data_IF_740337324497
#
_entry.id   IF_740337324497
#
_cell.length_a   1.000
_cell.length_b   1.000
_cell.length_c   1.000
_cell.angle_alpha   90.00
_cell.angle_beta   90.00
_cell.angle_gamma   90.00
#
_symmetry.space_group_name_H-M   'P 1'
#
loop_
_entity.id
_entity.type
_entity.pdbx_description
1 polymer ?
#
# COMPACT_ATOMS: atom_id res chain seq x y z
N UNK A 1 -34.83 -36.05 -0.30
CA UNK A 1 -34.29 -34.97 -1.13
C UNK A 1 -34.12 -33.80 -0.08
N UNK A 2 -34.67 -33.45 0.43
CA UNK A 2 -34.45 -32.08 0.83
C UNK A 2 -33.06 -32.26 2.15
N UNK A 3 -32.72 -33.29 2.56
CA UNK A 3 -31.80 -33.65 3.30
C UNK A 3 -30.26 -33.47 2.97
N UNK A 4 -30.15 -33.31 1.58
CA UNK A 4 -28.99 -33.21 0.81
C UNK A 4 -29.12 -31.43 0.08
N UNK A 5 -30.38 -30.93 0.18
CA UNK A 5 -30.32 -29.75 -0.46
C UNK A 5 -30.13 -28.95 0.63
N UNK A 6 -30.70 -29.23 2.25
CA UNK A 6 -29.79 -28.72 3.14
C UNK A 6 -28.55 -28.37 3.65
N UNK A 7 -27.74 -29.30 2.82
CA UNK A 7 -26.41 -29.70 3.35
C UNK A 7 -26.05 -29.33 2.30
N UNK A 8 -26.32 -28.75 1.11
CA UNK A 8 -25.71 -27.78 -0.03
C UNK A 8 -25.57 -26.63 0.40
N UNK A 9 -26.95 -25.63 0.79
CA UNK A 9 -27.14 -24.38 1.49
C UNK A 9 -25.85 -24.35 2.47
N UNK A 10 -25.70 -24.87 3.44
CA UNK A 10 -24.35 -24.84 4.30
C UNK A 10 -23.20 -24.51 3.43
N UNK A 11 -23.17 -25.12 2.79
CA UNK A 11 -21.25 -24.96 1.76
C UNK A 11 -21.45 -23.61 0.71
N UNK A 12 -22.65 -22.95 0.28
CA UNK A 12 -22.66 -21.58 -0.05
C UNK A 12 -22.50 -20.94 0.47
N UNK A 13 -22.98 -20.91 1.72
CA UNK A 13 -22.51 -19.69 2.74
C UNK A 13 -21.54 -19.52 3.63
N UNK A 14 -20.41 -20.49 3.14
CA UNK A 14 -18.85 -20.49 4.16
C UNK A 14 -18.36 -19.18 3.04
N UNK A 15 -18.26 -19.13 1.59
CA UNK A 15 -18.27 -18.45 0.33
C UNK A 15 -17.54 -16.54 0.66
N UNK A 16 -18.29 -16.80 1.58
CA UNK A 16 -18.94 -15.14 1.71
C UNK A 16 -17.60 -14.31 2.54
N UNK A 17 -16.58 -13.82 2.54
CA UNK A 17 -16.09 -12.73 2.57
C UNK A 17 -14.48 -12.59 2.26
N UNK A 18 -14.08 -12.83 1.11
CA UNK A 18 -12.40 -12.61 0.79
C UNK A 18 -12.20 -10.99 0.91
N UNK A 19 -12.09 -10.52 2.28
CA UNK A 19 -11.69 -9.10 2.18
C UNK A 19 -10.57 -8.75 2.29
N UNK A 20 -10.07 -8.20 1.05
CA UNK A 20 -8.85 -7.62 0.63
C UNK A 20 -7.90 -7.43 1.61
N UNK A 21 -6.91 -7.67 2.50
CA UNK A 21 -6.15 -7.02 3.16
C UNK A 21 -6.07 -5.55 3.02
N UNK A 22 -6.30 -4.88 3.71
CA UNK A 22 -6.05 -3.29 3.67
C UNK A 22 -4.67 -2.91 4.43
N UNK A 23 -4.02 -2.21 3.67
CA UNK A 23 -2.76 -1.47 4.18
C UNK A 23 -2.43 -0.92 5.62
N UNK A 24 -1.93 -1.65 6.32
CA UNK A 24 -1.47 -0.57 7.36
C UNK A 24 -0.24 -0.09 7.26
N UNK A 25 -0.87 1.18 7.98
CA UNK A 25 -0.16 2.38 7.58
C UNK A 25 0.17 2.93 9.09
N UNK A 26 1.80 3.60 8.88
CA UNK A 26 2.39 4.01 10.38
C UNK A 26 1.50 5.17 10.58
N UNK A 27 0.83 4.88 11.75
CA UNK A 27 0.19 6.46 12.85
C UNK A 27 0.61 7.33 12.90
N UNK A 28 1.92 7.40 13.39
CA UNK A 28 2.87 8.44 13.65
C UNK A 28 4.00 9.25 12.13
N UNK A 29 3.44 8.64 10.90
CA UNK A 29 3.41 9.38 9.97
C UNK A 29 2.30 10.05 9.31
N UNK A 30 2.49 11.08 8.64
CA UNK A 30 1.21 12.33 7.87
C UNK A 30 2.16 12.09 6.39
N UNK A 31 1.01 11.49 6.04
CA UNK A 31 1.29 11.06 4.59
C UNK A 31 0.30 12.28 3.86
N UNK A 32 1.32 13.00 2.97
CA UNK A 32 0.46 13.90 1.79
C UNK A 32 -0.39 13.00 0.72
N UNK A 33 -0.02 12.08 0.50
CA UNK A 33 -0.64 11.09 -0.19
C UNK A 33 -0.40 9.85 0.14
N UNK A 34 -1.38 8.88 -0.13
CA UNK A 34 -1.15 7.37 -0.25
C UNK A 34 -1.28 6.61 -1.44
N UNK A 35 -2.00 6.92 -2.41
CA UNK A 35 -2.24 6.44 -3.34
C UNK A 35 -1.91 7.21 -4.72
N UNK A 36 -1.15 6.81 -5.60
CA UNK A 36 -1.17 7.58 -7.03
C UNK A 36 -1.50 6.56 -8.08
N UNK A 37 -2.00 6.82 -9.01
CA UNK A 37 -2.41 6.60 -10.27
C UNK A 37 -1.58 7.12 -11.51
N UNK A 38 -0.98 6.82 -12.25
CA UNK A 38 -0.24 6.93 -12.99
C UNK A 38 -1.19 6.95 -14.34
N UNK A 39 -2.13 6.36 -14.19
CA UNK A 39 -3.15 6.52 -15.52
C UNK A 39 -2.07 6.23 -16.68
N UNK A 40 -3.10 6.31 -17.77
CA UNK A 40 -2.00 5.47 -19.38
C UNK A 40 -0.78 6.48 -19.42
N UNK A 41 0.25 5.70 -19.38
CA UNK A 41 1.31 5.75 -19.65
C UNK A 41 1.38 5.22 -21.25
N UNK A 42 1.79 5.92 -22.36
CA UNK A 42 1.80 6.13 -23.72
C UNK A 42 3.96 5.62 -23.61
N UNK A 43 4.14 4.33 -24.48
CA UNK A 43 5.65 3.97 -24.60
C UNK A 43 6.13 5.15 -24.80
N UNK A 44 6.20 5.91 -25.88
CA UNK A 44 6.73 6.96 -26.49
C UNK A 44 7.12 8.16 -25.32
N UNK A 45 6.31 8.09 -24.02
CA UNK A 45 6.41 9.11 -22.86
C UNK A 45 8.09 8.91 -22.09
N UNK A 46 8.19 7.91 -22.27
CA UNK A 46 10.04 7.99 -21.34
C UNK A 46 9.09 7.36 -20.34
N UNK A 47 10.25 7.11 -19.32
CA UNK A 47 10.32 6.64 -17.38
C UNK A 47 9.39 7.69 -17.22
N UNK A 48 8.35 7.50 -16.33
CA UNK A 48 7.82 8.09 -15.38
C UNK A 48 7.79 8.23 -13.60
N UNK A 49 8.00 9.09 -13.34
CA UNK A 49 8.25 9.00 -11.90
C UNK A 49 7.20 9.98 -10.97
N UNK A 50 6.87 9.08 -9.77
CA UNK A 50 6.63 9.60 -8.80
C UNK A 50 6.99 9.62 -7.34
N UNK A 51 6.92 10.91 -6.42
CA UNK A 51 7.12 10.50 -5.13
C UNK A 51 6.36 10.93 -4.05
N UNK A 52 6.31 10.02 -3.22
CA UNK A 52 5.34 10.02 -1.90
C UNK A 52 6.11 10.34 -0.67
N UNK A 53 5.72 11.53 -0.83
CA UNK A 53 5.99 12.53 1.03
C UNK A 53 5.14 11.89 1.79
N UNK A 54 5.84 11.90 3.12
CA UNK A 54 5.40 11.94 4.62
C UNK A 54 6.20 12.33 5.43
N UNK A 55 5.42 13.03 6.76
CA UNK A 55 6.47 13.51 7.69
C UNK A 55 6.45 12.53 9.12
N UNK A 56 7.75 12.33 9.50
CA UNK A 56 7.34 11.52 11.06
C UNK A 56 7.14 12.69 12.00
N UNK A 57 6.13 12.03 12.61
CA UNK A 57 5.46 13.24 14.01
C UNK A 57 5.78 12.02 14.93
N UNK A 58 6.22 10.87 15.19
CA UNK A 58 6.73 10.69 16.04
C UNK A 58 8.04 11.10 16.82
N UNK A 59 8.08 10.60 17.98
CA UNK A 59 9.52 10.91 19.24
C UNK A 59 10.78 10.40 18.49
N UNK A 60 11.15 9.44 17.87
CA UNK A 60 12.29 8.99 17.48
C UNK A 60 12.28 8.70 16.21
N UNK A 61 13.68 8.80 15.98
CA UNK A 61 13.70 8.83 14.10
C UNK A 61 12.93 7.21 13.66
N UNK A 62 13.08 7.35 12.41
CA UNK A 62 12.60 6.16 11.84
C UNK A 62 13.49 5.86 10.29
N UNK A 63 13.83 4.90 9.96
CA UNK A 63 14.69 4.56 9.11
C UNK A 63 13.60 3.61 8.66
N UNK A 64 13.55 3.88 7.36
CA UNK A 64 12.99 2.98 5.96
C UNK A 64 13.96 2.13 5.52
N UNK A 65 13.62 0.69 5.89
CA UNK A 65 14.52 -0.43 5.51
C UNK A 65 14.05 -0.80 4.47
N UNK A 66 12.88 -1.06 3.96
CA UNK A 66 12.52 -1.32 2.75
C UNK A 66 11.16 -0.72 1.88
N UNK A 67 11.08 -0.19 0.98
CA UNK A 67 9.83 -0.52 -0.11
C UNK A 67 9.44 -1.48 -0.82
N UNK A 68 8.54 -2.29 -0.58
CA UNK A 68 8.12 -3.51 -1.35
C UNK A 68 7.37 -3.00 -1.92
N UNK A 69 7.96 -2.73 -3.43
CA UNK A 69 7.10 -2.49 -5.09
C UNK A 69 7.83 -3.40 -5.76
N UNK A 70 7.48 -4.09 -6.63
CA UNK A 70 7.59 -5.15 -7.17
C UNK A 70 8.96 -4.81 -7.95
N UNK A 71 9.32 -3.89 -8.51
CA UNK A 71 10.91 -4.11 -8.94
C UNK A 71 11.44 -2.18 -8.59
N UNK A 72 12.30 -1.94 -8.21
CA UNK A 72 13.17 -0.79 -8.04
C UNK A 72 12.69 0.65 -7.12
N UNK A 73 13.02 0.86 -6.24
CA UNK A 73 12.86 2.22 -5.28
C UNK A 73 14.26 2.75 -4.78
N UNK A 74 14.44 3.59 -4.47
CA UNK A 74 15.38 4.22 -3.44
C UNK A 74 14.67 4.82 -2.06
N UNK A 75 14.73 4.41 -0.95
CA UNK A 75 14.15 4.99 0.20
C UNK A 75 15.58 6.01 0.62
N UNK A 76 14.91 7.25 1.64
CA UNK A 76 15.87 8.19 2.48
C UNK A 76 15.32 8.24 3.56
N UNK A 77 16.25 8.13 4.71
CA UNK A 77 16.04 8.18 6.31
C UNK A 77 14.92 9.48 6.61
N UNK A 78 13.99 9.32 7.74
CA UNK A 78 13.18 10.62 7.73
C UNK A 78 13.52 10.84 9.11
N UNK A 79 14.28 11.77 9.57
CA UNK A 79 14.71 12.34 11.06
C UNK A 79 13.33 12.90 11.60
N UNK A 80 13.12 12.85 12.63
CA UNK A 80 12.03 13.28 13.51
C UNK A 80 12.04 15.22 12.62
N UNK A 81 10.84 15.49 12.69
CA UNK A 81 10.27 16.75 11.88
C UNK A 81 10.65 17.18 10.56
N UNK A 82 11.80 15.99 9.52
CA UNK A 82 12.06 16.47 8.48
C UNK A 82 10.63 15.14 7.52
N UNK A 83 10.82 15.71 6.34
CA UNK A 83 10.21 15.04 5.24
C UNK A 83 10.97 13.77 5.32
N UNK A 84 10.53 12.69 4.81
CA UNK A 84 10.74 11.49 3.93
C UNK A 84 10.41 11.18 2.89
N UNK A 85 11.04 10.52 1.91
CA UNK A 85 10.77 10.62 0.26
C UNK A 85 11.35 9.07 0.09
N UNK A 86 9.87 8.50 -0.56
CA UNK A 86 9.95 7.19 -1.74
C UNK A 86 10.14 7.47 -2.91
N UNK A 87 11.15 7.54 -3.70
CA UNK A 87 10.90 7.37 -4.85
C UNK A 87 10.66 6.30 -5.80
N UNK A 88 9.55 6.36 -6.58
CA UNK A 88 8.74 4.99 -7.66
C UNK A 88 8.99 5.54 -8.47
N UNK A 89 10.19 4.41 -9.29
CA UNK A 89 9.94 4.27 -11.23
C UNK A 89 9.18 4.05 -11.34
#
# INVERSE_FOLDING_TARGET
>A
MAKFSLLFICVLSFITDLKAQQPVYNRQFVYDQKVFDFGTIQEKAGEVRHTFIFTNKGTKPVIISDANASQHYASTQATHGRKGFVHGM
#
